data_IF_483908631403
#
_entry.id   IF_483908631403
#
_cell.length_a   1.000
_cell.length_b   1.000
_cell.length_c   1.000
_cell.angle_alpha   90.00
_cell.angle_beta   90.00
_cell.angle_gamma   90.00
#
_symmetry.space_group_name_H-M   'P 1'
#
loop_
_entity.id
_entity.type
_entity.pdbx_description
1 polymer ?
#
# COMPACT_ATOMS: atom_id res chain seq x y z
N UNK A 1 41.51 -30.15 30.24
CA UNK A 1 40.28 -29.27 30.30
C UNK A 1 40.45 -27.90 29.67
N UNK A 2 39.35 -28.60 28.57
CA UNK A 2 39.08 -27.66 27.12
C UNK A 2 38.80 -26.02 27.83
N UNK A 3 39.68 -24.73 27.99
CA UNK A 3 39.30 -23.39 28.07
C UNK A 3 38.27 -23.07 26.49
N UNK A 4 37.38 -22.89 27.74
CA UNK A 4 36.39 -22.41 26.67
C UNK A 4 36.54 -20.67 26.42
N UNK A 5 36.69 -20.26 24.99
CA UNK A 5 37.10 -19.25 24.90
C UNK A 5 37.20 -18.29 25.17
N UNK A 6 35.58 -17.73 25.48
CA UNK A 6 35.18 -16.74 26.31
C UNK A 6 35.70 -16.68 27.58
N UNK A 7 35.93 -17.08 28.42
CA UNK A 7 36.86 -16.74 29.58
C UNK A 7 38.10 -16.27 29.83
N UNK A 8 38.38 -15.03 29.42
CA UNK A 8 39.40 -14.15 29.99
C UNK A 8 40.01 -13.02 28.61
N UNK A 9 39.00 -12.89 28.12
CA UNK A 9 39.31 -11.65 27.08
C UNK A 9 38.56 -10.70 26.60
N UNK A 10 37.22 -10.77 27.76
CA UNK A 10 36.33 -9.77 27.89
C UNK A 10 36.37 -8.80 29.32
N UNK A 11 36.61 -7.33 29.02
CA UNK A 11 36.37 -6.74 29.89
C UNK A 11 35.19 -6.88 30.92
N UNK A 12 35.73 -6.52 32.69
CA UNK A 12 34.16 -6.44 33.37
C UNK A 12 33.34 -5.95 33.21
N UNK A 13 32.93 -5.01 32.35
CA UNK A 13 31.84 -3.75 31.60
C UNK A 13 31.52 -5.14 30.55
N UNK A 14 32.04 -5.97 29.98
CA UNK A 14 31.38 -6.77 28.80
C UNK A 14 31.17 -7.82 29.45
N UNK A 15 31.31 -8.49 30.55
CA UNK A 15 30.96 -9.38 31.14
C UNK A 15 29.46 -9.33 32.15
N UNK A 16 28.97 -7.68 32.11
CA UNK A 16 28.15 -7.40 33.12
C UNK A 16 26.81 -7.17 31.67
N UNK A 17 27.44 -6.32 30.66
CA UNK A 17 26.44 -6.48 29.18
C UNK A 17 26.09 -7.57 28.84
N UNK A 18 26.85 -8.31 28.71
CA UNK A 18 26.65 -10.07 28.56
C UNK A 18 25.28 -10.47 29.51
N UNK A 19 25.49 -10.54 30.87
CA UNK A 19 24.71 -11.07 32.05
C UNK A 19 23.55 -10.15 31.85
N UNK A 20 23.14 -9.12 31.55
CA UNK A 20 22.08 -8.18 31.52
C UNK A 20 21.19 -8.53 30.39
N UNK A 21 22.20 -8.20 28.99
CA UNK A 21 21.90 -9.31 28.00
C UNK A 21 20.90 -10.35 27.58
N UNK A 22 21.47 -11.48 28.41
CA UNK A 22 20.64 -12.64 28.73
C UNK A 22 20.11 -12.58 29.54
N UNK A 23 20.15 -11.74 30.52
CA UNK A 23 18.67 -11.73 31.94
C UNK A 23 17.46 -10.74 30.48
N UNK A 24 17.75 -10.02 29.96
CA UNK A 24 16.55 -9.30 29.19
C UNK A 24 16.38 -10.23 27.71
N UNK A 25 17.28 -11.38 27.61
CA UNK A 25 16.35 -11.92 26.43
C UNK A 25 15.44 -12.92 26.96
N UNK A 26 15.82 -13.35 28.21
CA UNK A 26 15.18 -14.36 28.80
C UNK A 26 13.96 -13.47 29.42
N UNK A 27 13.77 -12.23 29.87
CA UNK A 27 12.71 -11.96 29.96
C UNK A 27 11.60 -11.66 28.78
N UNK A 28 12.38 -11.20 27.52
CA UNK A 28 11.31 -10.98 26.47
C UNK A 28 10.93 -12.38 25.94
N UNK A 29 11.41 -13.83 25.95
CA UNK A 29 10.49 -15.11 26.12
C UNK A 29 9.69 -15.49 26.73
N UNK A 30 9.96 -14.54 28.43
CA UNK A 30 8.72 -15.02 29.16
C UNK A 30 7.64 -14.12 29.10
N UNK A 31 8.05 -12.97 28.38
CA UNK A 31 6.73 -11.87 27.46
C UNK A 31 6.53 -12.73 26.75
N UNK A 32 7.19 -12.74 25.58
CA UNK A 32 5.88 -13.62 24.02
C UNK A 32 5.24 -14.81 24.70
N UNK A 33 5.67 -15.70 25.57
CA UNK A 33 5.48 -17.00 26.14
C UNK A 33 3.89 -16.59 26.52
N UNK A 34 3.58 -15.55 27.30
CA UNK A 34 2.36 -15.04 28.16
C UNK A 34 1.87 -14.30 27.44
N UNK A 35 1.81 -13.43 26.25
CA UNK A 35 1.22 -12.82 25.00
C UNK A 35 0.80 -14.37 24.48
N UNK A 36 1.62 -15.29 24.30
CA UNK A 36 0.72 -16.05 23.09
C UNK A 36 -0.25 -16.98 23.63
N UNK A 37 -0.05 -17.23 25.18
CA UNK A 37 -1.37 -17.67 25.85
C UNK A 37 -2.47 -16.62 26.60
N UNK A 38 -2.31 -15.46 25.85
CA UNK A 38 -3.24 -14.23 26.30
C UNK A 38 -4.41 -14.88 25.33
N UNK A 39 -5.34 -14.54 25.90
CA UNK A 39 -7.09 -14.18 24.81
C UNK A 39 -7.04 -13.48 24.51
N UNK A 40 -7.40 -13.10 23.09
CA UNK A 40 -7.30 -11.70 22.16
C UNK A 40 -8.98 -11.08 22.92
N UNK A 41 -9.59 -11.25 23.72
CA UNK A 41 -10.27 -10.26 24.52
C UNK A 41 -9.40 -9.38 25.63
N UNK A 42 -8.75 -9.82 26.36
CA UNK A 42 -7.57 -9.73 27.12
C UNK A 42 -6.93 -8.45 26.66
N UNK A 43 -6.15 -8.71 25.90
CA UNK A 43 -5.41 -8.37 24.67
C UNK A 43 -6.15 -6.79 24.22
N UNK A 44 -6.99 -6.95 23.72
CA UNK A 44 -8.01 -5.87 23.78
C UNK A 44 -8.42 -5.01 24.65
N UNK A 45 -8.58 -5.33 26.01
CA UNK A 45 -8.39 -4.90 27.21
C UNK A 45 -7.48 -4.06 27.35
N UNK A 46 -6.11 -4.55 27.94
CA UNK A 46 -5.47 -3.78 28.00
C UNK A 46 -4.66 -2.78 26.77
N UNK A 47 -4.94 -3.09 25.88
CA UNK A 47 -4.74 -2.00 24.87
C UNK A 47 -5.92 -0.95 24.52
N UNK A 48 -7.33 -1.26 25.07
CA UNK A 48 -7.83 0.07 25.62
C UNK A 48 -7.43 0.88 26.21
N UNK A 49 -7.09 -0.16 27.78
CA UNK A 49 -6.18 0.85 28.68
C UNK A 49 -5.17 1.88 28.75
N UNK A 50 -4.13 0.77 28.19
CA UNK A 50 -3.34 1.96 27.86
C UNK A 50 -3.47 2.84 26.74
N UNK A 51 -4.30 2.41 26.03
CA UNK A 51 -4.40 3.77 24.84
C UNK A 51 -5.53 4.99 25.71
N UNK A 52 -6.27 4.31 26.37
CA UNK A 52 -6.86 5.42 27.59
C UNK A 52 -6.13 6.43 28.46
N UNK A 53 -5.11 5.77 28.62
CA UNK A 53 -3.92 6.56 29.64
C UNK A 53 -3.22 7.51 28.68
N UNK A 54 -2.80 7.00 27.88
CA UNK A 54 -1.77 7.59 26.48
C UNK A 54 -2.47 9.28 26.44
N UNK A 55 -3.78 8.73 26.19
CA UNK A 55 -4.70 10.17 25.38
C UNK A 55 -4.84 11.13 26.83
N UNK A 56 -4.80 10.36 28.03
CA UNK A 56 -4.92 11.18 29.41
C UNK A 56 -3.64 12.04 29.07
N UNK A 57 -2.87 11.28 29.38
CA UNK A 57 -1.17 12.20 29.84
C UNK A 57 -0.60 12.62 28.39
N UNK A 58 -1.36 12.38 26.92
CA UNK A 58 -0.58 13.01 25.92
C UNK A 58 -1.60 14.42 25.75
N UNK A 59 -2.38 14.53 26.12
CA UNK A 59 -3.41 15.28 25.45
C UNK A 59 -3.74 15.50 24.31
N UNK A 60 -3.72 14.48 23.60
CA UNK A 60 -4.26 14.44 22.03
C UNK A 60 -5.79 13.93 22.11
N UNK A 61 -6.64 14.83 21.78
CA UNK A 61 -7.92 14.66 21.61
C UNK A 61 -8.26 13.89 20.44
N UNK A 62 -9.18 12.85 20.46
CA UNK A 62 -8.70 11.67 19.36
C UNK A 62 -10.17 12.23 18.44
N UNK A 63 -10.80 13.11 18.70
CA UNK A 63 -12.25 13.76 17.80
C UNK A 63 -11.81 14.12 16.27
N UNK A 64 -10.75 14.93 16.37
CA UNK A 64 -9.78 14.92 14.64
C UNK A 64 -9.47 13.81 13.88
N UNK A 65 -9.15 12.87 14.49
CA UNK A 65 -9.08 11.13 13.90
C UNK A 65 -10.49 10.80 13.62
N UNK A 66 -11.64 10.87 13.89
CA UNK A 66 -12.51 10.09 13.39
C UNK A 66 -12.43 9.80 12.38
N UNK A 67 -13.16 11.22 11.21
CA UNK A 67 -13.28 11.70 10.06
C UNK A 67 -12.13 10.77 8.84
N UNK A 68 -10.97 11.24 9.44
CA UNK A 68 -9.97 10.83 8.52
C UNK A 68 -9.65 9.43 8.64
N UNK A 69 -9.90 8.75 10.08
CA UNK A 69 -9.96 7.06 10.24
C UNK A 69 -10.67 6.60 9.63
N UNK A 70 -11.74 6.75 9.41
CA UNK A 70 -12.76 6.22 8.36
C UNK A 70 -12.47 6.58 7.37
N UNK A 71 -12.38 7.74 6.36
CA UNK A 71 -11.88 7.85 4.91
C UNK A 71 -10.31 6.75 4.61
N UNK A 72 -9.48 6.94 5.98
CA UNK A 72 -8.48 5.89 5.68
C UNK A 72 -8.75 4.70 5.47
N UNK A 73 -9.95 3.97 6.70
CA UNK A 73 -10.37 2.82 6.69
C UNK A 73 -11.10 2.50 5.62
N UNK A 74 -11.21 3.31 4.57
CA UNK A 74 -12.36 2.77 3.71
C UNK A 74 -11.21 3.10 2.62
N UNK A 75 -10.66 3.57 2.25
CA UNK A 75 -9.06 3.65 1.38
C UNK A 75 -8.29 2.11 2.07
N UNK A 76 -8.16 1.72 3.37
CA UNK A 76 -7.10 0.39 3.27
C UNK A 76 -8.02 -0.63 2.92
N UNK A 77 -9.84 -0.21 2.99
CA UNK A 77 -10.48 -1.90 2.96
C UNK A 77 -11.11 -1.41 1.44
N UNK A 78 -10.31 -1.07 0.31
CA UNK A 78 -10.72 -0.99 -1.17
C UNK A 78 -9.69 -2.03 -1.95
N UNK A 79 -10.59 -2.73 -3.02
CA UNK A 79 -10.09 -4.24 -3.52
C UNK A 79 -9.23 -3.48 -4.47
N UNK A 80 -9.77 -2.75 -5.20
CA UNK A 80 -9.23 -2.06 -6.44
C UNK A 80 -9.07 -0.73 -6.95
N UNK A 81 -8.95 -0.63 -8.03
CA UNK A 81 -9.30 1.41 -8.71
C UNK A 81 -10.34 1.79 -8.46
N UNK A 82 -11.38 0.95 -8.65
CA UNK A 82 -12.68 1.03 -9.02
C UNK A 82 -13.06 1.66 -7.37
N UNK A 83 -12.75 1.33 -6.45
CA UNK A 83 -13.35 1.28 -5.43
C UNK A 83 -12.41 2.63 -4.31
N UNK A 84 -11.39 2.88 -5.12
CA UNK A 84 -10.80 4.02 -4.82
C UNK A 84 -11.26 5.40 -4.70
N UNK A 85 -11.60 5.24 -6.60
CA UNK A 85 -12.85 6.28 -6.86
C UNK A 85 -13.62 6.73 -6.70
N UNK A 86 -14.07 5.93 -6.58
CA UNK A 86 -16.17 5.53 -5.87
C UNK A 86 -15.74 6.12 -4.66
N UNK A 87 -14.80 5.61 -3.68
CA UNK A 87 -14.82 5.94 -2.39
C UNK A 87 -14.73 7.65 -2.07
N UNK A 88 -14.23 8.28 -3.52
CA UNK A 88 -13.87 9.59 -3.66
C UNK A 88 -14.73 10.14 -4.81
N UNK A 89 -15.81 9.93 -5.02
CA UNK A 89 -16.95 9.90 -5.50
C UNK A 89 -16.57 10.15 -7.50
N UNK A 90 -15.56 9.32 -7.85
CA UNK A 90 -15.26 9.53 -9.33
C UNK A 90 -15.75 8.49 -9.98
N UNK A 91 -16.35 8.90 -11.72
CA UNK A 91 -16.39 7.71 -12.07
C UNK A 91 -15.30 7.17 -13.07
N UNK A 92 -14.97 6.08 -13.25
CA UNK A 92 -13.75 5.32 -13.84
C UNK A 92 -13.95 4.65 -14.73
N UNK A 93 -12.67 4.40 -16.13
CA UNK A 93 -13.34 3.42 -16.99
C UNK A 93 -11.64 2.67 -16.89
N UNK A 94 -11.96 1.19 -17.44
CA UNK A 94 -10.99 0.90 -17.48
C UNK A 94 -10.75 0.20 -19.02
N UNK A 95 -9.91 -0.49 -19.36
CA UNK A 95 -9.52 -0.08 -21.08
C UNK A 95 -8.14 -1.16 -20.94
N UNK A 96 -8.48 -2.21 -22.04
CA UNK A 96 -7.17 -3.07 -22.25
C UNK A 96 -6.72 -2.78 -23.71
N UNK A 97 -5.38 -3.02 -23.66
CA UNK A 97 -4.20 -2.33 -24.41
C UNK A 97 -3.64 -3.89 -24.89
N UNK A 98 -3.81 -4.18 -26.17
CA UNK A 98 -2.59 -5.34 -26.84
C UNK A 98 -1.79 -4.84 -27.02
N UNK A 99 -0.01 -5.10 -26.29
CA UNK A 99 1.31 -4.80 -26.89
C UNK A 99 1.29 -5.60 -28.12
N UNK A 100 2.69 -5.30 -28.82
CA UNK A 100 2.81 -5.31 -30.02
C UNK A 100 3.29 -7.46 -29.67
N UNK A 101 4.28 -7.91 -28.22
CA UNK A 101 4.93 -8.93 -27.94
C UNK A 101 3.15 -9.25 -27.04
N UNK A 102 2.34 -8.99 -27.16
CA UNK A 102 0.98 -10.09 -26.77
C UNK A 102 0.44 -9.90 -25.50
N UNK A 103 1.12 -9.54 -24.30
CA UNK A 103 0.69 -8.67 -23.28
C UNK A 103 -0.23 -7.61 -23.29
N UNK A 104 -1.36 -8.07 -22.07
CA UNK A 104 -2.77 -7.42 -22.13
C UNK A 104 -2.75 -6.13 -20.76
N UNK A 105 -2.20 -5.09 -20.82
CA UNK A 105 -2.23 -3.87 -20.09
C UNK A 105 -3.82 -3.41 -20.28
N UNK A 106 -4.08 -3.44 -18.38
CA UNK A 106 -5.24 -2.64 -18.13
C UNK A 106 -4.66 -1.28 -17.85
N UNK A 107 -5.12 -0.56 -18.58
CA UNK A 107 -5.17 0.87 -18.25
C UNK A 107 -6.38 1.69 -17.06
N UNK A 108 -6.14 2.59 -16.60
CA UNK A 108 -7.36 3.47 -16.15
C UNK A 108 -7.49 4.44 -16.38
N UNK A 109 -8.29 5.16 -16.35
CA UNK A 109 -9.06 6.53 -17.05
C UNK A 109 -10.32 7.07 -16.52
N UNK A 110 -9.86 8.29 -15.78
CA UNK A 110 -10.90 9.44 -15.28
C UNK A 110 -10.86 10.18 -15.96
N UNK A 111 -12.49 10.23 -16.69
CA UNK A 111 -12.68 11.77 -17.83
C UNK A 111 -13.86 12.69 -17.50
N UNK A 112 -14.46 12.16 -16.49
CA UNK A 112 -15.41 13.33 -15.76
C UNK A 112 -15.09 13.97 -14.10
N UNK A 113 -15.68 14.96 -13.92
CA UNK A 113 -15.72 15.26 -12.64
C UNK A 113 -16.10 14.82 -11.54
N UNK A 114 -15.79 14.97 -10.43
CA UNK A 114 -16.39 14.30 -9.28
C UNK A 114 -18.25 14.44 -9.14
N UNK A 115 -18.72 13.06 -9.38
CA UNK A 115 -20.17 13.20 -9.29
C UNK A 115 -20.98 12.96 -10.85
N UNK A 116 -19.91 13.69 -11.97
CA UNK A 116 -20.05 13.64 -13.15
C UNK A 116 -20.27 12.37 -13.72
N UNK A 117 -21.40 11.92 -14.74
CA UNK A 117 -21.06 10.80 -15.57
C UNK A 117 -20.77 10.75 -16.71
N UNK A 118 -19.44 9.72 -17.45
CA UNK A 118 -19.59 10.07 -18.40
C UNK A 118 -20.74 8.92 -19.50
N UNK A 119 -20.81 9.94 -20.16
CA UNK A 119 -22.30 10.11 -20.90
C UNK A 119 -21.62 9.01 -22.26
N UNK A 120 -20.27 9.41 -22.67
CA UNK A 120 -19.62 8.37 -23.90
C UNK A 120 -18.13 7.28 -23.37
N UNK A 121 -18.22 6.78 -22.23
CA UNK A 121 -17.21 5.97 -22.26
C UNK A 121 -16.33 5.22 -23.52
N UNK A 122 -15.02 5.56 -23.52
CA UNK A 122 -14.00 4.63 -24.03
C UNK A 122 -13.54 5.81 -25.78
N UNK A 123 -14.52 6.89 -25.60
CA UNK A 123 -14.94 8.01 -26.98
C UNK A 123 -13.34 9.23 -25.95
N UNK A 124 -13.13 9.67 -27.22
CA UNK A 124 -12.21 11.23 -26.73
C UNK A 124 -13.30 12.33 -26.25
N UNK A 125 -12.66 12.78 -25.12
CA UNK A 125 -13.63 13.81 -24.58
C UNK A 125 -13.09 15.38 -24.97
N UNK A 126 -12.31 15.21 -26.35
CA UNK A 126 -11.66 16.53 -26.48
C UNK A 126 -11.43 17.50 -25.50
N UNK A 127 -10.54 16.92 -24.24
CA UNK A 127 -9.88 17.65 -23.23
C UNK A 127 -8.62 17.35 -23.28
N UNK A 128 -7.93 17.98 -23.01
CA UNK A 128 -6.15 17.82 -23.17
C UNK A 128 -5.90 16.38 -21.87
N UNK A 129 -5.12 15.67 -23.00
CA UNK A 129 -4.80 14.00 -21.85
C UNK A 129 -3.21 14.45 -21.67
N UNK A 130 -3.94 13.73 -20.05
CA UNK A 130 -2.44 13.57 -18.98
C UNK A 130 -2.34 12.11 -19.02
N UNK A 131 -1.28 11.43 -19.10
CA UNK A 131 -0.48 10.60 -18.80
C UNK A 131 -0.10 10.06 -17.43
N UNK A 132 -0.75 9.53 -16.55
CA UNK A 132 0.32 8.91 -15.41
C UNK A 132 0.86 7.58 -15.38
N UNK A 133 2.27 7.86 -14.86
CA UNK A 133 2.68 6.26 -14.86
C UNK A 133 3.13 6.06 -13.85
N UNK A 134 3.23 5.02 -13.15
CA UNK A 134 3.66 4.49 -11.94
C UNK A 134 5.10 3.89 -11.53
N UNK A 135 5.96 3.81 -10.49
CA UNK A 135 7.16 3.46 -10.64
C UNK A 135 7.28 1.88 -10.41
N UNK A 136 8.53 1.98 -9.63
CA UNK A 136 8.83 0.22 -9.65
C UNK A 136 8.02 -0.34 -8.90
N UNK A 137 7.11 -1.65 -9.06
CA UNK A 137 6.54 -2.51 -8.25
C UNK A 137 5.62 -1.76 -7.60
N UNK A 138 4.92 -1.21 -8.46
CA UNK A 138 3.72 -0.15 -8.06
C UNK A 138 2.66 -0.51 -9.08
N UNK A 139 1.54 0.19 -9.26
CA UNK A 139 0.15 -0.09 -10.08
C UNK A 139 0.07 1.42 -9.82
N UNK A 140 -1.10 1.36 -10.97
CA UNK A 140 -1.99 2.09 -11.44
C UNK A 140 -2.85 3.15 -9.83
N UNK A 141 -3.21 2.70 -9.15
CA UNK A 141 -3.55 3.13 -7.41
C UNK A 141 -3.08 3.97 -6.67
N UNK A 142 -1.85 4.17 -7.05
CA UNK A 142 -0.49 5.03 -5.83
C UNK A 142 -1.17 5.96 -6.61
N UNK A 143 -2.00 6.61 -8.06
CA UNK A 143 -2.36 7.62 -7.98
C UNK A 143 -3.32 8.80 -7.62
N UNK A 144 -4.34 7.56 -6.37
CA UNK A 144 -5.69 7.79 -6.20
C UNK A 144 -5.70 7.37 -5.25
N UNK A 145 -4.93 6.46 -4.39
CA UNK A 145 -5.15 6.11 -2.89
C UNK A 145 -4.78 6.56 -1.55
N UNK A 146 -5.43 7.78 -1.77
CA UNK A 146 -5.63 8.79 -0.60
C UNK A 146 -7.02 9.44 -0.20
N UNK A 147 -6.62 9.85 0.92
CA UNK A 147 -7.85 10.46 2.19
C UNK A 147 -8.13 11.57 1.67
N UNK A 148 -7.47 12.46 1.30
CA UNK A 148 -8.01 13.61 1.12
C UNK A 148 -7.86 14.07 -0.71
N UNK A 149 -8.99 14.40 -1.71
CA UNK A 149 -9.20 13.96 -2.93
C UNK A 149 -8.27 15.62 -3.29
N UNK A 150 -8.21 16.42 -2.76
CA UNK A 150 -7.77 18.01 -2.80
C UNK A 150 -6.10 17.87 -3.19
N UNK A 151 -5.52 16.84 -2.45
CA UNK A 151 -4.35 16.86 -2.76
C UNK A 151 -3.76 15.62 -3.59
N UNK A 152 -4.88 15.04 -4.10
CA UNK A 152 -4.74 14.00 -5.45
C UNK A 152 -4.44 14.89 -6.46
N UNK A 153 -3.12 14.95 -6.80
CA UNK A 153 -2.60 15.18 -8.58
C UNK A 153 -3.80 14.94 -9.32
N UNK A 154 -3.70 13.61 -9.32
CA UNK A 154 -4.94 12.86 -10.18
C UNK A 154 -6.28 13.54 -10.55
N UNK A 155 -7.18 13.75 -9.25
CA UNK A 155 -7.89 14.15 -9.22
C UNK A 155 -8.43 15.64 -9.27
N UNK A 156 -7.15 16.53 -8.95
CA UNK A 156 -6.89 18.10 -9.15
C UNK A 156 -7.02 18.42 -10.61
N UNK A 157 -6.11 17.34 -11.59
CA UNK A 157 -6.18 17.30 -12.74
C UNK A 157 -7.46 17.08 -13.81
N UNK A 158 -8.28 16.72 -13.15
CA UNK A 158 -9.81 16.00 -13.35
C UNK A 158 -10.75 17.22 -13.22
N UNK A 159 -10.89 17.36 -12.44
CA UNK A 159 -11.16 18.76 -11.83
C UNK A 159 -10.58 20.27 -12.44
N UNK A 160 -9.79 20.52 -13.10
CA UNK A 160 -9.06 21.70 -13.70
C UNK A 160 -9.26 20.55 -15.75
N UNK A 161 -10.14 20.20 -15.92
CA UNK A 161 -10.84 19.99 -16.88
C UNK A 161 -10.12 18.76 -17.96
N UNK A 162 -8.67 18.06 -17.56
CA UNK A 162 -7.91 16.66 -18.22
C UNK A 162 -8.52 15.54 -18.17
N UNK A 163 -8.21 14.85 -18.95
CA UNK A 163 -8.35 13.37 -19.09
C UNK A 163 -7.13 12.71 -19.08
N UNK A 164 -7.41 12.27 -17.49
CA UNK A 164 -6.26 11.47 -17.07
C UNK A 164 -6.14 10.35 -17.06
N UNK A 165 -5.31 9.80 -17.90
CA UNK A 165 -4.78 7.89 -17.79
C UNK A 165 -3.98 7.50 -17.04
N UNK A 166 -4.17 6.43 -16.81
CA UNK A 166 -3.20 6.01 -15.65
C UNK A 166 -2.64 4.48 -16.76
N UNK A 167 -1.19 4.32 -16.73
CA UNK A 167 -0.80 3.42 -17.14
C UNK A 167 -0.05 2.25 -16.03
N UNK A 168 -0.43 1.21 -16.47
CA UNK A 168 0.08 0.00 -16.13
C UNK A 168 1.13 -0.79 -16.67
N UNK A 169 1.96 -0.97 -15.84
CA UNK A 169 3.31 -2.22 -16.23
C UNK A 169 2.71 -3.74 -16.41
N UNK A 170 3.27 -4.45 -17.63
CA UNK A 170 3.26 -6.08 -17.53
C UNK A 170 3.69 -6.23 -16.10
N UNK A 171 2.91 -7.71 -15.87
CA UNK A 171 3.15 -8.23 -14.63
C UNK A 171 2.80 -7.78 -13.33
N UNK A 172 1.93 -6.38 -13.33
CA UNK A 172 1.18 -5.86 -12.29
C UNK A 172 -0.30 -6.62 -11.50
N UNK A 173 -0.49 -5.57 -10.84
CA UNK A 173 -1.82 -6.40 -10.69
C UNK A 173 -2.78 -6.67 -11.78
N UNK A 174 -2.96 -5.21 -12.86
CA UNK A 174 -3.84 -5.38 -13.46
C UNK A 174 -3.51 -5.35 -15.56
N UNK A 175 -2.25 -5.84 -15.07
CA UNK A 175 -1.36 -6.20 -16.31
C UNK A 175 -0.66 -7.55 -16.61
N UNK A 176 -1.46 -8.71 -15.88
CA UNK A 176 -0.70 -9.87 -15.51
C UNK A 176 -1.56 -10.83 -16.35
N UNK A 177 -1.45 -10.70 -17.46
CA UNK A 177 -2.18 -11.60 -19.04
C UNK A 177 -1.57 -11.12 -19.99
N UNK A 178 -1.32 -12.27 -21.01
CA UNK A 178 -1.05 -12.37 -22.03
C UNK A 178 -1.53 -13.45 -22.73
N UNK A 179 -1.27 -13.36 -24.49
CA UNK A 179 -1.83 -13.84 -25.32
C UNK A 179 -1.34 -15.19 -25.75
N UNK A 180 0.38 -15.21 -25.16
CA UNK A 180 1.32 -16.12 -25.84
C UNK A 180 1.74 -16.69 -24.73
N UNK A 181 1.28 -16.59 -22.89
CA UNK A 181 2.35 -17.21 -22.54
C UNK A 181 1.18 -17.03 -21.03
N UNK A 182 0.59 -17.86 -20.07
CA UNK A 182 0.18 -17.89 -18.99
C UNK A 182 1.01 -17.31 -17.67
N UNK A 183 0.53 -16.66 -16.99
CA UNK A 183 1.85 -16.10 -15.72
C UNK A 183 2.23 -16.83 -14.34
N UNK A 184 1.96 -18.43 -14.79
CA UNK A 184 2.39 -19.47 -14.33
C UNK A 184 3.73 -20.32 -15.05
N UNK A 185 4.09 -19.52 -16.53
CA UNK A 185 5.17 -19.86 -16.88
C UNK A 185 6.45 -18.64 -16.77
N UNK A 186 7.25 -19.16 -17.10
CA UNK A 186 8.80 -18.49 -16.80
C UNK A 186 8.83 -17.23 -17.86
N UNK A 187 8.21 -17.82 -19.28
CA UNK A 187 8.32 -17.03 -20.24
C UNK A 187 7.71 -16.01 -20.33
N UNK A 188 6.45 -15.67 -19.39
CA UNK A 188 5.70 -14.60 -18.85
C UNK A 188 6.36 -13.52 -18.49
N UNK A 189 7.54 -13.94 -17.58
CA UNK A 189 8.09 -13.31 -17.01
C UNK A 189 9.35 -13.07 -17.50
N UNK A 190 9.96 -13.17 -18.43
CA UNK A 190 10.94 -12.58 -19.17
C UNK A 190 10.53 -11.69 -20.12
N UNK A 191 11.03 -10.32 -19.45
CA UNK A 191 11.02 -8.55 -20.00
C UNK A 191 11.76 -7.93 -19.04
N UNK A 192 12.23 -6.95 -19.72
CA UNK A 192 12.64 -5.88 -18.93
C UNK A 192 12.55 -4.17 -18.82
N UNK A 193 12.57 -3.55 -18.27
CA UNK A 193 12.04 -2.09 -18.57
C UNK A 193 12.95 -1.58 -19.85
N UNK A 194 14.15 -2.30 -20.46
CA UNK A 194 14.66 -1.92 -21.52
C UNK A 194 14.74 -2.84 -22.70
N UNK A 195 13.64 -2.77 -22.85
CA UNK A 195 13.24 -3.33 -24.40
C UNK A 195 13.53 -2.52 -25.54
N UNK A 196 15.09 -1.70 -25.52
CA UNK A 196 15.68 -1.44 -26.42
C UNK A 196 16.60 -2.18 -27.37
N UNK A 197 16.61 -2.74 -28.67
CA UNK A 197 16.89 -3.85 -29.23
C UNK A 197 16.58 -5.10 -29.19
#
# INVERSE_FOLDING_TARGET
MPRLPLLGRLSSHDYVALVLGGFALVIESILHLIILCLPKPVIGWFYKRSRALFHVFSGFNPKVGTEEKEAAEKVLNATDFEDLCRIQGYTHEEHVVLTKDGYLLGLHRLSSKRGEKNTNPGHSTGKPVVYLHHGLLMNSEVWVCITEPQRCLAFVLVEQGYDVWFGNNRGNKYSKKSIHHGPNTTKFWDFRFVDGV
#
